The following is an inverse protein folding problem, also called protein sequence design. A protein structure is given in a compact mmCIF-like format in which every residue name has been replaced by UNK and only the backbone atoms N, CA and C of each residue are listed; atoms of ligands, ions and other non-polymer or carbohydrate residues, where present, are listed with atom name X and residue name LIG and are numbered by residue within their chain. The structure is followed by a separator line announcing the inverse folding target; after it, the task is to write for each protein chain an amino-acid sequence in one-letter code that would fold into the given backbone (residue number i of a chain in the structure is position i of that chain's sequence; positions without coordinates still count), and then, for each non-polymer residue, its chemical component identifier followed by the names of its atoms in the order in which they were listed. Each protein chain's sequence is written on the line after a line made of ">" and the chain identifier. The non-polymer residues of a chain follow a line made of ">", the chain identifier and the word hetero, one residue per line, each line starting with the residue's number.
data_IF_426921455013
#
_entry.id   IF_426921455013
#
_cell.length_a   1.000
_cell.length_b   1.000
_cell.length_c   1.000
_cell.angle_alpha   90.00
_cell.angle_beta   90.00
_cell.angle_gamma   90.00
#
_symmetry.space_group_name_H-M   'P 1'
#
loop_
_entity.id
_entity.type
_entity.pdbx_description
1 polymer ?
#
# COMPACT_ATOMS: atom_id res chain seq x y z
N UNK A 1 9.49 2.61 -6.53
CA UNK A 1 9.00 2.86 -5.40
C UNK A 1 8.58 4.14 -5.18
N UNK A 2 9.43 5.06 -5.09
CA UNK A 2 8.92 6.72 -5.13
C UNK A 2 7.98 7.33 -5.13
N UNK A 3 7.64 6.84 -6.79
CA UNK A 3 6.24 7.62 -7.21
C UNK A 3 5.24 6.42 -6.25
N UNK A 4 4.76 5.72 -5.85
CA UNK A 4 4.04 4.96 -4.97
C UNK A 4 4.35 5.87 -3.23
N UNK A 5 5.31 6.33 -3.30
CA UNK A 5 5.52 7.25 -1.80
C UNK A 5 4.79 8.67 -1.66
N UNK A 6 5.50 9.07 -2.93
CA UNK A 6 4.53 10.10 -2.91
C UNK A 6 3.16 10.30 -2.94
N UNK A 7 2.46 9.24 -4.25
CA UNK A 7 0.93 9.03 -4.10
C UNK A 7 0.33 8.64 -2.68
N UNK A 8 1.36 8.07 -1.81
CA UNK A 8 0.80 7.61 -0.45
C UNK A 8 1.01 9.52 0.03
N UNK A 9 1.65 9.83 -0.18
CA UNK A 9 1.97 11.72 0.11
C UNK A 9 0.99 12.30 0.23
N UNK A 10 0.16 11.94 -0.76
CA UNK A 10 -0.95 13.30 -1.26
C UNK A 10 -2.09 12.97 -0.76
N UNK A 11 -2.00 11.39 -0.35
CA UNK A 11 -3.15 10.49 0.40
C UNK A 11 -3.51 10.70 1.68
N UNK A 12 -2.62 10.96 2.37
CA UNK A 12 -2.01 11.37 4.38
C UNK A 12 -2.13 12.83 3.77
N UNK A 13 -1.66 13.46 2.84
CA UNK A 13 -1.90 15.12 3.31
C UNK A 13 -3.84 15.89 3.51
N UNK A 14 -4.83 14.61 2.93
CA UNK A 14 -5.56 14.44 2.75
C UNK A 14 -6.56 14.15 3.47
N UNK A 15 -5.90 13.42 4.37
CA UNK A 15 -6.55 12.71 5.59
C UNK A 15 -7.06 13.21 6.81
N UNK A 16 -8.21 13.25 7.14
CA UNK A 16 -8.63 13.93 8.09
C UNK A 16 -8.57 13.27 9.64
N UNK A 17 -8.49 12.23 9.43
CA UNK A 17 -8.02 11.14 10.79
C UNK A 17 -6.65 11.16 10.97
N UNK A 18 -6.18 11.50 12.02
CA UNK A 18 -4.81 10.91 12.52
C UNK A 18 -4.54 9.23 12.50
N UNK A 19 -5.35 8.28 12.62
CA UNK A 19 -5.34 7.06 12.47
C UNK A 19 -5.10 6.52 11.17
N UNK A 20 -5.68 6.98 9.87
CA UNK A 20 -5.23 6.91 8.96
C UNK A 20 -4.03 7.36 8.26
N UNK A 21 -4.00 8.91 8.93
CA UNK A 21 -2.42 9.64 8.58
C UNK A 21 -1.61 8.67 8.84
N UNK A 22 -1.42 8.51 10.32
CA UNK A 22 -0.58 7.53 11.09
C UNK A 22 0.19 6.50 10.13
N UNK A 23 -1.14 5.34 10.02
CA UNK A 23 -1.06 3.99 8.72
C UNK A 23 0.11 4.15 7.66
N UNK A 24 -0.81 5.27 7.10
CA UNK A 24 0.32 5.82 6.06
C UNK A 24 1.25 5.99 5.64
N UNK A 25 2.13 6.85 7.11
CA UNK A 25 3.17 6.87 7.17
C UNK A 25 4.01 6.06 7.59
N UNK A 26 3.61 5.21 8.02
CA UNK A 26 4.10 3.83 8.82
C UNK A 26 4.44 2.83 7.43
N UNK A 27 3.34 2.99 6.29
CA UNK A 27 3.51 2.83 5.24
C UNK A 27 4.77 3.08 4.16
N UNK A 28 4.41 4.20 4.52
CA UNK A 28 5.50 4.96 3.82
C UNK A 28 7.19 4.95 4.03
N UNK A 29 7.21 4.71 5.19
CA UNK A 29 8.68 4.17 5.68
C UNK A 29 9.17 2.95 5.61
N UNK A 30 8.24 2.14 5.28
CA UNK A 30 7.99 0.53 4.64
C UNK A 30 8.43 0.88 3.15
N UNK A 31 8.07 1.75 2.26
CA UNK A 31 8.13 1.59 0.99
C UNK A 31 9.83 2.13 1.05
N UNK A 32 10.30 3.13 2.14
CA UNK A 32 11.67 3.49 1.91
C UNK A 32 12.50 2.14 2.18
N UNK A 33 12.13 1.73 3.21
CA UNK A 33 12.82 0.50 3.25
C UNK A 33 13.22 -0.96 2.08
N UNK A 34 11.86 -0.93 1.63
CA UNK A 34 12.19 -2.16 0.73
C UNK A 34 12.68 -0.72 -0.34
N UNK A 35 12.88 0.48 -0.65
CA UNK A 35 13.47 0.83 -2.19
C UNK A 35 14.60 0.55 -1.89
N UNK A 36 15.57 0.68 -0.49
CA UNK A 36 16.65 0.81 0.04
C UNK A 36 17.07 -1.01 -0.01
N UNK A 37 16.46 -1.77 -0.25
CA UNK A 37 16.68 -3.23 -0.37
C UNK A 37 16.59 -3.52 -2.04
N UNK A 38 15.92 -2.86 -2.74
CA UNK A 38 15.78 -3.26 -4.21
C UNK A 38 17.08 -2.48 -5.21
N UNK A 39 17.59 -1.18 -4.40
CA UNK A 39 18.81 -0.41 -4.94
C UNK A 39 19.63 -1.13 -4.75
N UNK A 40 20.01 -2.10 -3.87
CA UNK A 40 21.52 -2.58 -3.89
C UNK A 40 21.13 -4.34 -3.29
N UNK A 41 20.53 -5.17 -4.44
CA UNK A 41 20.67 -6.23 -4.41
C UNK A 41 21.87 -6.65 -3.96
N UNK A 42 23.04 -6.64 -4.26
CA UNK A 42 23.96 -7.20 -3.53
C UNK A 42 24.65 -7.15 -1.94
N UNK A 43 23.69 -6.31 -1.49
CA UNK A 43 23.95 -6.08 -0.10
C UNK A 43 25.51 -5.51 0.30
N UNK A 44 26.13 -4.66 -0.61
CA UNK A 44 27.47 -4.16 -0.25
C UNK A 44 27.48 -2.96 0.31
N UNK A 45 26.36 -2.16 0.28
CA UNK A 45 26.59 -0.66 0.85
C UNK A 45 25.11 -0.43 1.89
N UNK A 46 24.39 -1.20 1.85
CA UNK A 46 23.55 -1.66 2.60
C UNK A 46 23.63 -1.84 4.22
N UNK A 47 23.03 -0.76 5.37
CA UNK A 47 22.97 -0.71 6.42
C UNK A 47 22.86 -2.53 6.93
N UNK A 48 23.27 -2.81 8.53
CA UNK A 48 22.74 -4.22 8.66
C UNK A 48 21.34 -4.73 9.01
N UNK A 49 20.60 -3.05 8.93
CA UNK A 49 19.14 -3.25 8.89
C UNK A 49 18.56 -3.67 7.31
N UNK A 50 19.15 -2.97 6.90
CA UNK A 50 18.67 -3.44 5.01
C UNK A 50 19.32 -5.31 4.72
N UNK A 51 19.75 -5.70 5.29
CA UNK A 51 20.88 -6.71 5.07
C UNK A 51 19.58 -8.24 5.66
N UNK A 52 19.09 -7.74 6.68
CA UNK A 52 17.91 -8.64 7.29
C UNK A 52 16.86 -8.80 6.40
N UNK A 53 16.31 -10.40 6.58
CA UNK A 53 15.14 -10.09 5.69
C UNK A 53 14.00 -9.10 5.96
N UNK A 54 13.39 -8.89 5.19
CA UNK A 54 12.22 -8.60 4.93
C UNK A 54 10.96 -8.45 6.56
N UNK A 55 10.83 -8.06 7.12
CA UNK A 55 10.16 -8.51 8.32
C UNK A 55 8.57 -8.93 8.60
N UNK A 56 8.16 -10.26 8.62
CA UNK A 56 7.04 -11.09 8.22
C UNK A 56 6.05 -10.06 9.35
N UNK A 57 6.16 -9.33 10.36
CA UNK A 57 5.21 -8.43 11.18
C UNK A 57 4.77 -7.36 10.13
N UNK A 58 5.53 -6.84 9.04
CA UNK A 58 4.85 -5.69 8.21
C UNK A 58 4.07 -6.29 7.43
N UNK A 59 3.91 -7.26 6.84
CA UNK A 59 2.97 -7.96 6.20
C UNK A 59 1.48 -7.85 6.71
N UNK A 60 1.82 -8.87 8.15
CA UNK A 60 0.77 -8.70 9.35
C UNK A 60 -0.16 -7.51 9.38
N UNK A 61 0.97 -6.86 9.93
CA UNK A 61 -0.03 -5.37 10.04
C UNK A 61 -0.68 -4.62 9.12
N UNK A 62 -0.64 -4.71 8.11
CA UNK A 62 -1.47 -4.25 6.27
C UNK A 62 -2.47 -5.41 6.69
N UNK A 63 -2.83 -7.04 7.05
CA UNK A 63 -4.06 -7.59 7.28
C UNK A 63 -4.59 -7.29 8.66
N UNK A 64 -4.21 -7.59 9.18
CA UNK A 64 -4.50 -6.23 10.40
C UNK A 64 -5.77 -5.34 10.39
N UNK A 65 -4.73 -4.48 9.82
CA UNK A 65 -5.73 -2.94 8.95
C UNK A 65 -6.89 -3.44 8.37
N UNK A 66 -6.58 -4.63 7.16
CA UNK A 66 -7.47 -4.67 6.64
C UNK A 66 -8.63 -5.30 7.03
N UNK A 67 -8.77 -6.14 8.01
CA UNK A 67 -9.75 -6.96 8.54
C UNK A 67 -10.28 -5.72 9.44
N UNK A 68 -9.55 -4.89 10.24
CA UNK A 68 -10.48 -3.63 10.66
C UNK A 68 -11.10 -3.11 10.11
N UNK A 69 -10.66 -2.93 8.86
CA UNK A 69 -11.54 -1.61 7.91
C UNK A 69 -12.64 -2.15 7.41
N UNK A 70 -12.96 -3.56 7.00
CA UNK A 70 -13.15 -4.03 6.31
C UNK A 70 -14.69 -5.19 6.80
N UNK A 71 -14.22 -5.30 8.28
CA UNK A 71 -15.68 -5.71 9.02
C UNK A 71 -16.85 -4.55 9.13
N UNK A 72 -16.75 -3.60 9.19
CA UNK A 72 -17.39 -2.24 8.97
C UNK A 72 -18.22 -2.03 7.47
N UNK A 73 -17.41 -2.62 6.49
CA UNK A 73 -17.70 -2.43 5.29
C UNK A 73 -19.11 -3.18 4.56
N UNK A 74 -20.17 -2.57 3.69
CA UNK A 74 -20.99 -3.50 3.05
C UNK A 74 -20.46 -4.39 2.03
N UNK A 75 -20.87 -5.63 1.93
CA UNK A 75 -20.10 -6.90 0.71
C UNK A 75 -20.23 -6.22 -0.52
N UNK A 76 -19.07 -6.34 -0.98
CA UNK A 76 -19.14 -6.01 -2.97
C UNK A 76 -20.12 -7.15 -3.58
N UNK A 77 -20.80 -6.27 -4.14
CA UNK A 77 -21.33 -6.73 -5.70
C UNK A 77 -21.54 -6.60 -6.54
N UNK A 78 -20.51 -5.41 -6.96
CA UNK A 78 -20.01 -5.52 -8.15
C UNK A 78 -18.57 -4.63 -8.43
N UNK A 79 -18.03 -4.37 -9.71
CA UNK A 79 -16.55 -3.71 -9.76
C UNK A 79 -17.11 -2.02 -9.24
N UNK A 80 -16.37 -1.78 -8.31
CA UNK A 80 -16.30 -0.01 -7.80
C UNK A 80 -15.29 0.72 -8.67
N UNK A 81 -15.81 1.95 -9.17
CA UNK A 81 -15.11 3.21 -10.24
C UNK A 81 -14.19 3.74 -9.00
N UNK A 82 -12.86 3.72 -9.39
CA UNK A 82 -11.89 4.70 -8.94
C UNK A 82 -13.01 6.03 -8.90
N UNK A 83 -12.83 6.74 -7.00
CA UNK A 83 -13.65 7.96 -6.82
C UNK A 83 -13.82 8.07 -5.03
N UNK A 84 -14.95 9.29 -5.49
CA UNK A 84 -15.88 9.78 -4.18
C UNK A 84 -14.96 10.96 -3.37
N UNK A 85 -14.31 10.71 -1.99
CA UNK A 85 -14.03 11.88 -1.63
C UNK A 85 -12.47 11.92 -1.95
N UNK A 86 -11.95 13.02 -2.08
CA UNK A 86 -10.68 13.50 -2.24
C UNK A 86 -9.24 12.34 -1.48
N UNK A 87 -9.69 11.92 -0.32
CA UNK A 87 -8.23 10.88 0.33
C UNK A 87 -8.95 9.54 -0.52
N UNK A 88 -9.85 9.01 -0.56
CA UNK A 88 -10.79 7.97 -1.22
C UNK A 88 -9.93 8.15 -2.66
N UNK A 89 -10.03 8.85 -3.60
CA UNK A 89 -9.73 9.16 -4.94
C UNK A 89 -8.13 8.84 -4.97
N UNK A 90 -7.11 9.69 -3.64
CA UNK A 90 -6.12 9.41 -3.82
C UNK A 90 -5.17 8.02 -3.43
N UNK A 91 -6.15 7.30 -2.35
CA UNK A 91 -5.97 6.07 -2.30
C UNK A 91 -6.08 5.01 -3.23
N UNK A 92 -7.05 5.11 -4.56
CA UNK A 92 -7.46 4.56 -5.30
C UNK A 92 -6.18 4.44 -6.48
N UNK A 93 -5.70 6.15 -6.69
CA UNK A 93 -4.37 6.39 -7.65
C UNK A 93 -3.54 5.47 -7.25
N UNK A 94 -3.33 5.70 -5.47
CA UNK A 94 -2.10 4.83 -4.62
C UNK A 94 -1.74 3.42 -5.30
N UNK A 95 -3.37 2.94 -5.07
CA UNK A 95 -3.16 1.60 -5.32
C UNK A 95 -3.31 1.54 -6.69
N UNK A 96 -3.42 1.88 -7.87
CA UNK A 96 -2.71 1.81 -9.37
C UNK A 96 -0.86 2.02 -9.23
N UNK A 97 -0.80 2.93 -8.59
CA UNK A 97 0.52 3.16 -8.70
C UNK A 97 1.53 1.81 -7.99
N UNK A 98 0.78 1.52 -6.65
CA UNK A 98 1.11 -0.22 -6.54
C UNK A 98 1.34 -0.86 -7.02
N UNK A 99 0.42 -1.55 -7.48
CA UNK A 99 0.25 -2.64 -8.93
C UNK A 99 1.62 -2.46 -10.02
N UNK A 100 1.92 -1.24 -10.44
CA UNK A 100 2.65 -1.22 -10.93
C UNK A 100 3.61 -1.57 -10.42
N UNK A 101 4.08 -0.47 -9.16
CA UNK A 101 5.45 -1.20 -8.79
C UNK A 101 5.45 -2.68 -8.47
N UNK A 102 4.36 -3.34 -7.90
CA UNK A 102 4.72 -4.99 -8.05
C UNK A 102 4.66 -5.88 -8.94
N UNK A 103 4.68 -4.91 -10.03
CA UNK A 103 5.09 -5.85 -11.84
C UNK A 103 6.41 -5.78 -11.58
N UNK A 104 6.77 -4.48 -11.26
CA UNK A 104 8.22 -4.08 -12.08
C UNK A 104 8.78 -4.69 -10.70
N UNK A 105 9.02 -4.72 -9.52
CA UNK A 105 9.33 -5.82 -8.57
C UNK A 105 9.53 -7.91 -8.83
N UNK A 106 8.32 -8.10 -9.58
CA UNK A 106 8.27 -9.27 -9.66
C UNK A 106 9.22 -9.43 -11.41
N UNK A 107 9.22 -8.27 -11.85
CA UNK A 107 10.21 -8.47 -13.39
C UNK A 107 11.12 -8.25 -13.00
N UNK A 108 12.18 -8.01 -11.52
CA UNK A 108 13.11 -7.84 -11.49
C UNK A 108 13.57 -8.93 -10.71
N UNK A 109 12.67 -9.57 -9.99
CA UNK A 109 12.92 -11.12 -9.33
C UNK A 109 13.75 -12.02 -10.03
N UNK A 110 13.29 -11.76 -11.39
CA UNK A 110 13.74 -12.62 -12.45
C UNK A 110 15.31 -12.63 -12.79
N UNK A 111 15.30 -11.55 -12.80
CA UNK A 111 17.11 -11.07 -12.82
C UNK A 111 17.94 -10.81 -12.03
N UNK A 112 17.47 -10.65 -10.71
CA UNK A 112 18.41 -10.55 -9.34
C UNK A 112 17.40 -10.71 -8.27
N UNK A 113 17.88 -10.98 -7.29
CA UNK A 113 17.82 -11.71 -5.88
C UNK A 113 16.82 -10.81 -5.07
N UNK A 114 15.22 -11.26 -4.91
CA UNK A 114 14.56 -10.47 -4.11
C UNK A 114 13.91 -10.84 -2.99
N UNK A 115 13.97 -10.67 -2.21
CA UNK A 115 13.38 -11.04 -1.02
C UNK A 115 11.85 -11.46 -1.49
N UNK A 116 11.40 -12.18 -1.41
CA UNK A 116 9.65 -12.77 -1.61
C UNK A 116 8.45 -12.19 -0.65
N UNK A 117 9.11 -11.75 0.39
CA UNK A 117 8.23 -10.64 0.94
C UNK A 117 7.65 -9.51 0.52
N UNK A 118 8.59 -8.96 0.26
CA UNK A 118 8.60 -7.83 -0.86
C UNK A 118 7.43 -8.12 -1.50
N UNK A 119 7.13 -9.06 -2.70
CA UNK A 119 5.99 -9.00 -3.50
C UNK A 119 4.73 -9.01 -2.70
N UNK A 120 4.56 -10.09 -1.60
CA UNK A 120 3.83 -10.14 -0.81
C UNK A 120 2.80 -9.16 -0.27
N UNK A 121 4.28 -8.34 0.86
CA UNK A 121 4.05 -6.76 1.13
C UNK A 121 3.43 -6.05 0.26
N UNK A 122 4.13 -5.97 -1.20
CA UNK A 122 3.04 -4.84 -1.97
C UNK A 122 1.35 -5.27 -2.46
N UNK A 123 1.60 -6.83 -2.50
CA UNK A 123 0.34 -7.50 -3.25
C UNK A 123 -1.02 -6.72 -1.88
N UNK A 124 -0.31 -7.03 -0.76
CA UNK A 124 -1.02 -6.62 0.89
C UNK A 124 -1.27 -5.25 0.67
N UNK A 125 -0.61 -4.56 0.37
CA UNK A 125 -1.08 -3.17 0.39
C UNK A 125 -1.82 -2.26 -0.28
N UNK A 126 -1.57 -2.94 -1.98
CA UNK A 126 -2.44 -2.59 -2.84
C UNK A 126 -4.01 -3.18 -2.32
N UNK A 127 -4.80 -4.60 -1.55
CA UNK A 127 -5.44 -5.03 -0.66
C UNK A 127 -6.08 -3.51 -0.05
N UNK A 128 -4.76 -3.25 0.87
CA UNK A 128 -5.29 -2.39 1.68
C UNK A 128 -5.66 -1.00 1.52
N UNK A 129 -4.95 -0.37 0.46
CA UNK A 129 -5.62 0.81 -0.29
C UNK A 129 -6.95 0.70 -1.00
N UNK A 130 -7.26 -0.59 -1.81
CA UNK A 130 -8.37 -0.21 -2.03
C UNK A 130 -9.76 -0.15 -0.58
N UNK A 131 -9.61 -1.17 0.28
CA UNK A 131 -10.17 -0.92 1.78
C UNK A 131 -10.72 0.17 2.24
N UNK A 132 -8.98 0.76 2.32
CA UNK A 132 -9.24 1.69 2.76
C UNK A 132 -9.91 3.22 2.06
N UNK A 133 -9.81 3.37 0.43
CA UNK A 133 -10.32 3.78 -0.25
C UNK A 133 -12.39 3.88 -0.33
N UNK A 134 -12.44 2.50 0.00
CA UNK A 134 -14.03 2.30 0.27
C UNK A 134 -14.40 2.47 1.62
N UNK A 135 -13.72 2.48 2.69
CA UNK A 135 -13.92 2.87 4.11
C UNK A 135 -14.15 4.29 4.21
N UNK A 136 -13.20 4.93 3.74
CA UNK A 136 -13.04 6.29 3.28
C UNK A 136 -14.62 7.20 3.14
N UNK A 137 -14.73 6.77 2.01
CA UNK A 137 -16.02 7.01 1.01
C UNK A 137 -17.34 6.19 2.01
N UNK A 138 -17.47 5.20 2.31
CA UNK A 138 -18.54 5.02 3.46
C UNK A 138 -18.77 5.51 4.58
N UNK A 139 -17.69 6.04 5.20
CA UNK A 139 -17.71 6.95 6.60
C UNK A 139 -18.15 8.49 5.81
N UNK A 140 -17.70 8.83 4.53
CA UNK A 140 -18.54 9.91 4.44
C UNK A 140 -19.75 10.04 4.38
N UNK A 141 -20.54 8.95 3.65
CA UNK A 141 -21.81 8.73 2.96
C UNK A 141 -21.67 8.62 1.69
N UNK A 142 -20.24 8.41 1.26
CA UNK A 142 -20.21 8.95 -0.62
C UNK A 142 -20.86 7.34 -0.79
N UNK A 143 -21.77 7.30 -1.93
CA UNK A 143 -21.99 5.91 -2.73
C UNK A 143 -20.89 5.73 -3.19
N UNK A 144 -20.75 4.52 -3.92
CA UNK A 144 -19.73 3.99 -4.55
C UNK A 144 -20.28 4.03 -6.56
N UNK A 145 -19.86 4.59 -7.23
CA UNK A 145 -20.46 4.49 -8.53
C UNK A 145 -19.52 2.96 -8.92
N UNK A 146 -20.61 2.40 -9.45
CA UNK A 146 -20.62 0.59 -9.88
C UNK A 146 -20.42 0.58 -11.44
N UNK A 147 -19.92 -0.32 -11.75
CA UNK A 147 -19.40 -0.93 -13.62
C UNK A 147 -20.81 -1.78 -13.74
#
# INVERSE_FOLDING_TARGET
>A
MDELNAALGAARAQADRADLARLLLGVQRDLFAIGARLADPSRRVASRRAKAAFPAARVRRLEKAIDAREAGLPPLKAFVLPGGTPVAALLHLARAVCRRAERSVVSLSHEAEVDPRIVVYLNRLSDLLFVLARFENHRAGESEDRW
#
